data_IF_630135131269
#
_entry.id   IF_630135131269
#
_cell.length_a   1.000
_cell.length_b   1.000
_cell.length_c   1.000
_cell.angle_alpha   90.00
_cell.angle_beta   90.00
_cell.angle_gamma   90.00
#
_symmetry.space_group_name_H-M   'P 1'
#
loop_
_entity.id
_entity.type
_entity.pdbx_description
1 polymer ?
#
# COMPACT_ATOMS: atom_id res chain seq x y z
N UNK A 1 24.57 12.61 -40.99
CA UNK A 1 24.32 13.21 -39.40
C UNK A 1 23.15 12.72 -38.97
N UNK A 2 23.21 11.33 -38.18
CA UNK A 2 21.75 10.76 -37.68
C UNK A 2 21.36 11.40 -36.08
N UNK A 3 20.82 12.40 -36.02
CA UNK A 3 20.51 12.65 -34.57
C UNK A 3 19.83 11.48 -33.87
N UNK A 4 20.51 10.94 -33.03
CA UNK A 4 19.98 9.75 -31.66
C UNK A 4 19.51 11.25 -30.80
N UNK A 5 18.13 11.14 -30.67
CA UNK A 5 17.95 11.93 -29.52
C UNK A 5 17.67 10.78 -28.48
N UNK A 6 18.16 11.13 -27.42
CA UNK A 6 18.02 10.04 -26.17
C UNK A 6 16.91 9.76 -25.80
N UNK A 7 15.99 8.59 -25.68
CA UNK A 7 15.20 8.57 -25.10
C UNK A 7 15.52 8.21 -23.85
N UNK A 8 15.63 9.06 -22.91
CA UNK A 8 15.55 9.09 -21.16
C UNK A 8 14.53 8.13 -20.69
N UNK A 9 14.55 6.95 -20.74
CA UNK A 9 14.22 6.09 -20.20
C UNK A 9 13.93 6.38 -18.48
N UNK A 10 13.03 7.19 -18.16
CA UNK A 10 12.60 7.43 -17.24
C UNK A 10 11.05 6.41 -16.48
N UNK A 11 11.80 5.27 -15.68
CA UNK A 11 11.22 4.40 -15.04
C UNK A 11 9.90 4.83 -14.57
N UNK A 12 8.75 5.39 -14.92
CA UNK A 12 7.75 5.93 -14.32
C UNK A 12 7.21 4.98 -13.00
N UNK A 13 7.07 5.66 -11.90
CA UNK A 13 7.22 5.28 -10.49
C UNK A 13 5.86 5.08 -10.35
N UNK A 14 5.30 3.62 -10.11
CA UNK A 14 4.09 2.85 -9.97
C UNK A 14 3.49 3.03 -8.79
N UNK A 15 2.39 3.07 -8.52
CA UNK A 15 2.23 2.81 -6.91
C UNK A 15 0.11 1.72 -6.93
N UNK A 16 0.57 0.90 -5.62
CA UNK A 16 -0.50 0.30 -5.83
C UNK A 16 -1.14 0.20 -3.94
N UNK A 17 -1.96 -0.63 -4.22
CA UNK A 17 -2.58 -1.10 -2.93
C UNK A 17 -2.56 -2.38 -2.98
N UNK A 18 -2.73 -3.12 -2.33
CA UNK A 18 -3.28 -4.74 -2.06
C UNK A 18 -3.69 -5.42 -0.64
N UNK A 19 -4.65 -5.62 -0.40
CA UNK A 19 -5.13 -5.64 0.63
C UNK A 19 -6.07 -7.39 0.55
N UNK A 20 -6.66 -7.56 1.98
CA UNK A 20 -7.67 -8.44 1.97
C UNK A 20 -9.09 -8.11 1.72
N UNK A 21 -10.27 -9.01 1.36
CA UNK A 21 -11.18 -8.29 0.67
C UNK A 21 -11.75 -7.51 1.74
N UNK A 22 -12.19 -7.42 3.27
CA UNK A 22 -12.85 -6.45 4.03
C UNK A 22 -11.76 -5.15 3.70
N UNK A 23 -10.87 -5.27 3.89
CA UNK A 23 -9.72 -3.59 3.88
C UNK A 23 -10.28 -3.13 2.24
N UNK A 24 -9.83 -4.08 1.42
CA UNK A 24 -10.88 -3.79 0.06
C UNK A 24 -11.83 -3.00 0.01
N UNK A 25 -12.67 -3.57 0.28
CA UNK A 25 -14.55 -3.10 0.98
C UNK A 25 -14.76 -1.41 1.35
N UNK A 26 -13.74 -1.79 2.40
CA UNK A 26 -13.70 -0.39 3.00
C UNK A 26 -12.61 0.68 1.66
N UNK A 27 -11.52 0.31 1.47
CA UNK A 27 -11.54 1.52 0.75
C UNK A 27 -12.53 1.69 -0.65
N UNK A 28 -13.33 0.73 -1.16
CA UNK A 28 -13.98 0.96 -1.91
C UNK A 28 -14.89 1.99 -2.08
N UNK A 29 -15.26 1.67 -0.56
CA UNK A 29 -16.08 3.04 -0.15
C UNK A 29 -15.84 4.08 -0.07
N UNK A 30 -14.93 4.23 0.63
CA UNK A 30 -13.79 5.46 0.31
C UNK A 30 -12.44 5.15 1.47
N UNK A 31 -11.31 6.00 0.95
CA UNK A 31 -10.36 5.95 1.45
C UNK A 31 -10.20 6.54 2.56
N UNK A 32 -11.00 7.32 3.55
CA UNK A 32 -11.11 8.04 4.34
C UNK A 32 -11.62 6.83 5.80
N UNK A 33 -12.82 5.49 5.03
CA UNK A 33 -13.49 5.11 5.57
C UNK A 33 -12.51 3.71 5.93
N UNK A 34 -11.11 3.42 5.26
CA UNK A 34 -10.32 2.38 5.44
C UNK A 34 -9.28 2.88 6.42
N UNK A 35 -8.96 4.17 6.28
CA UNK A 35 -8.24 5.40 7.04
C UNK A 35 -8.65 5.18 8.85
N UNK A 36 -9.44 4.99 8.78
CA UNK A 36 -10.82 5.45 10.04
C UNK A 36 -10.80 3.90 10.89
N UNK A 37 -10.94 3.07 10.08
CA UNK A 37 -11.55 1.90 10.48
C UNK A 37 -10.05 0.56 11.46
N UNK A 38 -10.44 0.32 12.09
CA UNK A 38 -9.12 -0.54 12.89
C UNK A 38 -8.74 -1.85 12.18
N UNK A 39 -8.97 -1.73 10.75
CA UNK A 39 -8.10 -3.02 9.86
C UNK A 39 -6.85 -2.23 9.75
N UNK A 40 -6.00 -3.51 9.80
CA UNK A 40 -4.55 -3.44 9.55
C UNK A 40 -4.10 -3.94 8.38
N UNK A 41 -5.09 -4.51 7.32
CA UNK A 41 -5.21 -5.84 6.60
C UNK A 41 -4.79 -5.31 4.92
N UNK A 42 -3.86 -4.20 5.18
CA UNK A 42 -3.86 -3.59 3.76
C UNK A 42 -2.16 -3.12 3.69
N UNK A 43 -1.87 -2.96 2.62
CA UNK A 43 0.19 -2.39 2.18
C UNK A 43 -0.37 -1.88 1.07
N UNK A 44 0.60 -0.87 0.89
CA UNK A 44 0.68 -0.15 -0.49
C UNK A 44 2.33 -0.26 -0.83
N UNK A 45 2.21 -0.11 -2.04
CA UNK A 45 3.35 -0.66 -2.31
C UNK A 45 4.14 1.04 -3.42
N UNK A 46 5.36 1.67 -3.77
CA UNK A 46 6.10 2.14 -4.65
C UNK A 46 6.92 1.09 -5.48
N UNK A 47 6.76 1.32 -6.91
CA UNK A 47 7.39 0.50 -7.58
C UNK A 47 8.05 1.11 -9.21
N UNK A 48 9.29 0.91 -9.28
CA UNK A 48 9.38 1.15 -10.77
C UNK A 48 9.69 -0.14 -11.71
N UNK A 49 9.39 -1.40 -11.10
CA UNK A 49 9.30 -2.64 -11.97
C UNK A 49 8.52 -3.25 -11.13
N UNK A 50 7.37 -3.80 -11.57
CA UNK A 50 6.37 -4.74 -11.21
C UNK A 50 7.15 -6.41 -10.42
N UNK A 51 7.76 -6.58 -11.11
CA UNK A 51 8.84 -7.70 -10.51
C UNK A 51 9.59 -7.60 -9.36
N UNK A 52 9.64 -6.72 -9.11
CA UNK A 52 10.14 -6.06 -7.72
C UNK A 52 9.40 -6.35 -6.33
N UNK A 53 7.86 -6.32 -6.83
CA UNK A 53 6.99 -6.52 -5.73
C UNK A 53 6.27 -7.81 -5.84
N UNK A 54 6.40 -8.51 -7.07
CA UNK A 54 5.21 -9.83 -7.49
C UNK A 54 5.04 -10.46 -6.41
N UNK A 55 6.07 -11.05 -5.75
CA UNK A 55 6.24 -12.08 -4.85
C UNK A 55 5.22 -11.47 -3.25
N UNK A 56 5.34 -10.26 -2.66
CA UNK A 56 4.78 -9.34 -1.90
C UNK A 56 3.61 -9.48 -2.19
N UNK A 57 3.10 -9.03 -3.75
CA UNK A 57 1.90 -8.69 -4.16
C UNK A 57 0.63 -10.44 -4.15
N UNK A 58 1.51 -11.52 -3.98
CA UNK A 58 0.79 -12.66 -4.41
C UNK A 58 0.09 -13.20 -2.97
N UNK A 59 0.83 -12.56 -1.93
CA UNK A 59 0.49 -12.80 -0.60
C UNK A 59 -1.20 -12.08 -0.50
N UNK A 60 -1.92 -11.44 -1.02
CA UNK A 60 -2.20 -10.85 -0.84
C UNK A 60 -3.75 -10.93 -1.46
N UNK A 61 -5.25 -10.83 -1.10
CA UNK A 61 -6.21 -11.42 -2.01
C UNK A 61 -6.55 -10.55 -3.20
N UNK A 62 -6.69 -9.23 -2.67
CA UNK A 62 -7.06 -8.35 -3.78
C UNK A 62 -5.98 -6.92 -4.03
N UNK A 63 -5.84 -6.47 -5.47
CA UNK A 63 -4.52 -5.16 -5.55
C UNK A 63 -5.37 -4.36 -6.28
N UNK A 64 -4.97 -2.92 -6.43
CA UNK A 64 -5.22 -1.81 -7.04
C UNK A 64 -4.78 -0.96 -7.44
N UNK A 65 -4.24 -0.35 -8.58
CA UNK A 65 -3.70 0.86 -8.49
C UNK A 65 -4.01 2.00 -8.21
N UNK A 66 -3.18 2.73 -7.28
CA UNK A 66 -3.37 4.15 -6.64
C UNK A 66 -2.73 5.12 -7.12
N UNK A 67 -2.85 6.18 -6.66
CA UNK A 67 -2.63 7.80 -7.37
C UNK A 67 -1.06 7.50 -5.85
N UNK A 68 -0.05 8.49 -6.09
CA UNK A 68 0.91 9.01 -5.15
C UNK A 68 0.33 10.16 -3.34
N UNK A 69 -0.82 10.39 -3.93
CA UNK A 69 -1.78 11.17 -2.82
C UNK A 69 -2.08 10.20 -1.83
N UNK A 70 -2.93 9.08 -2.66
CA UNK A 70 -3.20 7.88 -1.58
C UNK A 70 -2.03 7.26 -1.24
N UNK A 71 -1.29 6.98 -1.85
CA UNK A 71 0.23 5.95 -1.62
C UNK A 71 0.59 6.49 -0.40
N UNK A 72 0.81 7.81 -0.07
CA UNK A 72 1.15 9.00 0.81
C UNK A 72 -0.01 9.01 2.39
N UNK A 73 -1.04 9.30 1.84
CA UNK A 73 -2.07 9.23 2.79
C UNK A 73 -2.22 7.75 3.72
N UNK A 74 -2.33 6.29 2.78
CA UNK A 74 -2.58 5.25 3.39
C UNK A 74 -0.99 4.94 3.95
N UNK A 75 -0.32 4.62 3.93
CA UNK A 75 1.13 4.23 4.09
C UNK A 75 1.42 5.56 5.80
N UNK A 76 0.90 7.17 5.28
CA UNK A 76 1.07 7.50 6.88
C UNK A 76 0.27 6.97 7.61
N UNK A 77 -0.94 6.34 7.32
CA UNK A 77 -2.37 6.09 8.76
C UNK A 77 -1.59 4.67 8.95
N UNK A 78 -1.34 3.82 7.76
CA UNK A 78 -0.65 2.65 8.68
C UNK A 78 0.44 2.70 9.33
N UNK A 79 1.59 3.78 9.15
CA UNK A 79 2.58 3.84 9.87
C UNK A 79 1.99 4.37 11.80
N UNK A 80 1.33 5.22 11.21
CA UNK A 80 0.83 5.88 12.66
C UNK A 80 -0.68 4.28 13.52
N UNK A 81 -0.95 3.80 12.73
CA UNK A 81 -1.47 2.66 13.46
C UNK A 81 -0.99 1.82 14.37
N UNK A 82 0.56 0.92 13.43
CA UNK A 82 1.33 0.18 13.74
C UNK A 82 2.14 0.76 14.78
N UNK A 83 2.32 1.81 14.67
CA UNK A 83 2.96 2.95 15.79
C UNK A 83 2.11 2.77 17.33
N UNK A 84 1.00 2.86 16.88
CA UNK A 84 -0.32 2.67 18.25
C UNK A 84 -0.08 1.43 19.11
N UNK A 85 0.09 0.61 18.08
CA UNK A 85 -0.82 -0.55 18.18
C UNK A 85 1.01 -1.22 19.11
N UNK A 86 2.21 -1.23 18.59
CA UNK A 86 3.45 -1.26 19.33
C UNK A 86 3.83 -0.11 20.43
N UNK A 87 3.17 0.86 20.66
CA UNK A 87 3.13 2.17 22.11
C UNK A 87 1.91 1.21 23.22
N UNK A 88 1.43 0.70 22.92
CA UNK A 88 0.39 -0.16 23.85
C UNK A 88 0.98 -0.96 24.70
N UNK A 89 1.31 -0.90 26.06
CA UNK A 89 1.66 -1.64 27.10
C UNK A 89 1.00 -2.75 27.40
N UNK A 90 1.50 -4.07 27.05
CA UNK A 90 0.67 -5.06 27.19
C UNK A 90 -0.32 -5.21 25.97
N UNK A 91 -0.02 -5.16 24.35
CA UNK A 91 -0.68 -5.79 23.16
C UNK A 91 -1.73 -6.98 23.50
N UNK A 92 -2.91 -6.97 23.22
CA UNK A 92 -3.55 -8.18 23.69
C UNK A 92 -2.98 -9.47 22.91
N UNK A 93 -2.44 -10.41 23.09
CA UNK A 93 -1.65 -11.32 21.95
C UNK A 93 -2.96 -12.23 20.83
N UNK A 94 -4.32 -12.41 21.26
CA UNK A 94 -4.74 -12.32 20.28
C UNK A 94 -5.64 -12.00 18.88
N UNK A 95 -4.37 -10.34 19.16
CA UNK A 95 -4.77 -9.67 18.03
C UNK A 95 -3.41 -10.04 16.74
N UNK A 96 -2.31 -10.92 17.45
CA UNK A 96 -1.24 -11.18 16.88
C UNK A 96 -1.63 -12.71 15.89
N UNK A 97 -2.39 -13.01 15.54
CA UNK A 97 -3.03 -14.41 15.14
C UNK A 97 -4.57 -13.77 14.41
#
# INVERSE_FOLDING_TARGET
>A
MSNKNNDMNTTETEFILAANSIAMALYKESKEALMASDCYDFMVFKYSSREAILEDLEEWEESISIDEDTYRALHGNLCIKLKAFFDTPNPDPSLWL
#
